data_IF_661356391856
#
_entry.id   IF_661356391856
#
_cell.length_a   1.000
_cell.length_b   1.000
_cell.length_c   1.000
_cell.angle_alpha   90.00
_cell.angle_beta   90.00
_cell.angle_gamma   90.00
#
_symmetry.space_group_name_H-M   'P 1'
#
loop_
_entity.id
_entity.type
_entity.pdbx_description
1 polymer ?
#
# COMPACT_ATOMS: atom_id res chain seq x y z
N UNK A 1 4.54 -33.19 -43.29
CA UNK A 1 3.46 -32.47 -43.50
C UNK A 1 3.88 -31.20 -42.02
N UNK A 2 4.21 -30.14 -42.65
CA UNK A 2 4.44 -28.87 -41.75
C UNK A 2 3.51 -28.09 -42.09
N UNK A 3 2.91 -27.69 -40.69
CA UNK A 3 2.40 -26.58 -40.88
C UNK A 3 3.14 -24.77 -40.83
N UNK A 4 3.11 -24.15 -42.11
CA UNK A 4 3.27 -22.98 -42.00
C UNK A 4 2.61 -21.52 -41.21
N UNK A 5 3.38 -20.77 -40.96
CA UNK A 5 3.48 -19.17 -40.00
C UNK A 5 1.82 -19.06 -40.27
N UNK A 6 1.91 -18.42 -39.17
CA UNK A 6 0.91 -17.11 -39.83
C UNK A 6 1.12 -15.98 -38.77
N UNK A 7 1.25 -14.83 -38.92
CA UNK A 7 1.59 -13.22 -38.52
C UNK A 7 0.43 -12.90 -38.57
N UNK A 8 -0.50 -12.32 -37.23
CA UNK A 8 -1.75 -11.48 -37.63
C UNK A 8 -1.45 -10.13 -36.56
N UNK A 9 -1.83 -9.34 -37.26
CA UNK A 9 -1.27 -8.01 -37.12
C UNK A 9 -1.77 -6.86 -36.00
N UNK A 10 -1.08 -5.84 -35.86
CA UNK A 10 -1.77 -4.85 -35.35
C UNK A 10 -2.77 -3.87 -35.71
N UNK A 11 -3.80 -3.81 -35.06
CA UNK A 11 -5.24 -2.84 -35.53
C UNK A 11 -5.46 -1.48 -34.50
N UNK A 12 -5.57 -0.71 -35.17
CA UNK A 12 -5.55 0.68 -34.44
C UNK A 12 -6.91 0.67 -34.85
N UNK A 13 -7.66 1.26 -33.92
CA UNK A 13 -8.53 2.91 -34.44
C UNK A 13 -9.97 2.27 -34.76
N UNK A 14 -11.06 2.85 -33.47
CA UNK A 14 -12.23 3.87 -33.53
C UNK A 14 -13.52 3.24 -34.06
N UNK A 15 -14.52 4.00 -33.28
CA UNK A 15 -15.96 4.59 -33.48
C UNK A 15 -17.02 3.38 -33.16
N UNK A 16 -17.45 4.73 -32.08
CA UNK A 16 -19.01 5.05 -31.73
C UNK A 16 -19.82 4.70 -32.23
N UNK A 17 -20.78 4.12 -31.50
CA UNK A 17 -22.38 4.80 -31.81
C UNK A 17 -23.98 3.78 -32.27
N UNK A 18 -24.52 3.72 -31.12
CA UNK A 18 -26.02 3.56 -31.58
C UNK A 18 -26.70 2.16 -31.17
N UNK A 19 -27.46 1.53 -30.89
CA UNK A 19 -28.72 2.27 -30.37
C UNK A 19 -29.67 1.15 -29.59
N UNK A 20 -30.11 1.90 -28.82
CA UNK A 20 -31.53 1.33 -27.92
C UNK A 20 -32.43 -0.01 -28.41
N UNK A 21 -32.20 -1.20 -27.27
CA UNK A 21 -33.47 -1.94 -27.44
C UNK A 21 -34.00 -1.68 -25.41
N UNK A 22 -35.13 -1.58 -25.82
CA UNK A 22 -36.04 -1.34 -24.66
C UNK A 22 -36.27 -2.73 -23.76
N UNK A 23 -36.26 -2.65 -22.53
CA UNK A 23 -36.86 -3.80 -21.87
C UNK A 23 -37.57 -3.18 -20.85
N UNK A 24 -38.64 -3.16 -20.51
CA UNK A 24 -39.40 -2.78 -19.20
C UNK A 24 -39.00 -3.66 -18.29
N UNK A 25 -39.38 -3.18 -16.57
CA UNK A 25 -40.19 -3.41 -15.73
C UNK A 25 -38.82 -4.55 -14.97
N UNK A 26 -38.41 -4.26 -13.76
CA UNK A 26 -38.45 -4.69 -12.73
C UNK A 26 -37.93 -4.05 -11.28
N UNK A 27 -38.61 -3.60 -10.79
CA UNK A 27 -38.71 -3.07 -8.92
C UNK A 27 -37.86 -4.19 -8.91
N UNK A 28 -36.72 -3.55 -7.85
CA UNK A 28 -35.93 -3.69 -6.96
C UNK A 28 -35.12 -2.53 -6.36
N UNK A 29 -35.90 -2.62 -4.92
CA UNK A 29 -35.67 -1.89 -4.22
C UNK A 29 -34.04 -2.01 -3.68
N UNK A 30 -32.92 -1.33 -4.17
CA UNK A 30 -32.17 -0.89 -4.00
C UNK A 30 -31.60 0.30 -3.54
N UNK A 31 -31.30 0.99 -2.95
CA UNK A 31 -31.00 2.54 -2.43
C UNK A 31 -29.53 2.55 -2.92
N UNK A 32 -29.58 2.50 -4.06
CA UNK A 32 -27.78 3.12 -5.17
C UNK A 32 -27.17 4.25 -4.16
N UNK A 33 -27.37 4.54 -2.54
CA UNK A 33 -26.31 5.25 -2.37
C UNK A 33 -24.85 5.56 -3.24
N UNK A 34 -24.93 6.80 -4.13
CA UNK A 34 -23.68 7.70 -4.73
C UNK A 34 -23.11 7.42 -3.53
N UNK A 35 -22.14 6.35 -3.36
CA UNK A 35 -20.50 6.67 -2.51
C UNK A 35 -19.96 7.82 -3.33
N UNK A 36 -19.90 8.70 -2.84
CA UNK A 36 -19.13 10.24 -3.33
C UNK A 36 -17.99 9.61 -3.31
N UNK A 37 -16.65 9.12 -4.25
CA UNK A 37 -15.92 9.36 -3.84
C UNK A 37 -14.98 10.61 -3.25
N UNK A 38 -15.24 10.94 -2.09
CA UNK A 38 -15.18 11.99 -1.43
C UNK A 38 -14.49 11.46 -0.21
N UNK A 39 -13.34 12.08 0.38
CA UNK A 39 -12.46 12.44 1.14
C UNK A 39 -10.85 11.13 1.43
N UNK A 40 -10.16 11.77 1.20
CA UNK A 40 -8.89 11.72 2.00
C UNK A 40 -8.17 12.75 1.33
N UNK A 41 -8.64 13.92 1.13
CA UNK A 41 -8.39 15.08 2.09
C UNK A 41 -6.77 14.82 2.37
N UNK A 42 -5.91 15.21 2.25
CA UNK A 42 -4.46 16.03 3.34
C UNK A 42 -4.05 14.80 4.40
N UNK A 43 -3.06 13.80 3.80
CA UNK A 43 -2.06 13.46 4.30
C UNK A 43 -0.65 13.96 4.36
N UNK A 44 -0.84 15.17 5.17
CA UNK A 44 0.18 15.48 6.09
C UNK A 44 0.70 14.30 6.81
N UNK A 45 0.76 13.30 6.49
CA UNK A 45 1.14 11.92 7.05
C UNK A 45 2.53 12.42 7.73
N UNK A 46 2.50 12.12 9.31
CA UNK A 46 3.40 12.74 10.28
C UNK A 46 3.83 11.27 9.47
N UNK A 47 5.67 11.99 9.46
CA UNK A 47 6.62 10.29 9.20
C UNK A 47 6.70 9.88 9.97
N UNK A 48 6.86 9.84 11.23
CA UNK A 48 6.36 9.03 12.37
C UNK A 48 5.14 7.76 12.92
N UNK A 49 4.40 8.07 11.60
CA UNK A 49 3.20 7.31 11.57
C UNK A 49 3.41 6.19 10.22
N UNK A 50 3.95 6.66 9.27
CA UNK A 50 4.17 5.93 8.35
C UNK A 50 5.03 4.81 8.78
N UNK A 51 6.44 5.30 9.94
CA UNK A 51 7.76 4.24 9.84
C UNK A 51 7.02 3.80 11.04
N UNK A 52 6.03 4.20 12.35
CA UNK A 52 5.31 2.91 13.03
C UNK A 52 4.07 2.07 12.46
N UNK A 53 3.63 2.41 11.24
CA UNK A 53 2.87 0.91 9.95
C UNK A 53 3.80 0.40 9.76
N UNK A 54 5.30 0.69 9.47
CA UNK A 54 5.79 -0.35 8.74
C UNK A 54 6.96 -1.05 9.64
N UNK A 55 7.20 -0.02 10.95
CA UNK A 55 7.63 -1.07 11.65
C UNK A 55 6.67 -2.24 12.79
N UNK A 56 5.26 -2.10 12.92
CA UNK A 56 4.36 -3.29 12.95
C UNK A 56 4.13 -4.13 12.04
N UNK A 57 4.22 -4.19 10.65
CA UNK A 57 4.22 -4.66 9.23
C UNK A 57 5.57 -5.74 9.58
N UNK A 58 6.55 -5.31 9.87
CA UNK A 58 8.24 -5.72 9.74
C UNK A 58 8.25 -6.60 11.57
N UNK A 59 7.31 -6.08 12.12
CA UNK A 59 7.21 -6.86 13.63
C UNK A 59 8.45 -6.84 14.70
N UNK A 60 9.17 -5.27 14.15
CA UNK A 60 10.46 -4.77 14.93
C UNK A 60 10.26 -5.18 15.90
N UNK A 61 8.43 -5.10 16.79
CA UNK A 61 8.37 -4.72 18.63
C UNK A 61 9.32 -3.02 19.12
N UNK A 62 9.52 -2.75 18.27
CA UNK A 62 9.55 -1.43 18.66
C UNK A 62 8.41 -0.34 19.30
N UNK A 63 8.50 0.19 20.43
CA UNK A 63 7.71 1.06 20.60
C UNK A 63 7.69 2.18 20.14
N UNK A 64 6.48 3.61 19.78
CA UNK A 64 6.31 4.55 19.14
C UNK A 64 7.42 5.76 19.51
N UNK A 65 7.93 5.48 20.78
CA UNK A 65 8.62 6.26 21.27
C UNK A 65 10.31 5.39 21.23
N UNK A 66 10.57 4.29 21.20
CA UNK A 66 12.00 3.82 20.58
C UNK A 66 12.28 4.47 18.77
N UNK A 67 11.16 4.08 18.19
CA UNK A 67 10.82 4.18 16.93
C UNK A 67 11.22 5.56 16.30
N UNK A 68 10.64 6.52 17.14
CA UNK A 68 11.31 7.87 17.04
C UNK A 68 12.65 8.67 17.49
N UNK A 69 12.99 8.03 18.47
CA UNK A 69 14.74 7.68 18.73
C UNK A 69 15.23 7.23 17.98
N UNK A 70 14.90 6.11 17.35
CA UNK A 70 16.06 5.23 16.56
C UNK A 70 16.22 6.39 14.96
N UNK A 71 14.86 6.91 14.80
CA UNK A 71 15.16 7.61 13.36
C UNK A 71 15.56 9.31 13.32
N UNK A 72 15.87 9.64 15.05
CA UNK A 72 16.58 10.85 15.29
C UNK A 72 18.42 10.69 15.15
N UNK A 73 18.28 9.05 15.76
CA UNK A 73 19.54 9.01 15.57
C UNK A 73 20.25 8.61 14.52
N UNK A 74 19.46 8.03 12.98
CA UNK A 74 19.78 7.85 11.95
C UNK A 74 19.96 8.99 11.30
N UNK A 75 19.16 10.50 11.79
CA UNK A 75 19.07 11.62 11.17
C UNK A 75 20.97 12.39 11.68
N UNK A 76 20.91 12.03 12.81
CA UNK A 76 22.56 11.85 13.28
C UNK A 76 23.39 11.54 12.75
N UNK A 77 23.48 10.72 11.89
CA UNK A 77 24.02 9.62 11.27
C UNK A 77 24.69 8.74 12.07
N UNK A 78 24.01 8.23 12.40
CA UNK A 78 24.14 6.67 13.42
C UNK A 78 24.04 5.66 12.28
N UNK A 79 25.15 5.10 12.15
CA UNK A 79 24.51 3.62 11.28
C UNK A 79 23.74 2.82 11.77
N UNK A 80 22.39 2.42 11.05
CA UNK A 80 21.43 1.60 11.23
C UNK A 80 21.21 0.35 11.43
N UNK A 81 22.61 -0.45 11.14
CA UNK A 81 23.69 -1.42 11.39
C UNK A 81 23.79 -1.42 13.08
N UNK A 82 24.38 -0.06 13.35
CA UNK A 82 24.70 -0.52 14.69
C UNK A 82 23.45 -0.10 15.73
N UNK A 83 22.74 0.31 15.62
CA UNK A 83 21.53 0.92 16.23
C UNK A 83 20.70 -0.82 16.13
N UNK A 84 20.63 -1.22 15.10
CA UNK A 84 19.73 -3.22 14.94
C UNK A 84 20.52 -3.93 15.64
N UNK A 85 22.02 -3.82 15.78
CA UNK A 85 23.07 -4.48 16.95
C UNK A 85 23.00 -4.20 18.18
N UNK A 86 22.18 -2.67 18.62
CA UNK A 86 22.16 -2.54 19.97
C UNK A 86 20.93 -3.04 20.50
N UNK A 87 20.05 -3.04 19.57
CA UNK A 87 18.29 -3.55 20.07
C UNK A 87 18.50 -4.63 20.31
N UNK A 88 19.12 -5.55 19.38
CA UNK A 88 19.34 -7.23 19.68
C UNK A 88 20.24 -7.37 21.04
N UNK A 89 21.17 -6.79 21.33
CA UNK A 89 22.06 -6.80 22.67
C UNK A 89 21.22 -6.63 23.89
N UNK A 90 20.29 -5.76 23.73
CA UNK A 90 19.79 -5.40 24.91
C UNK A 90 18.10 -5.76 25.21
N UNK A 91 17.52 -6.66 24.10
CA UNK A 91 16.69 -7.86 24.19
C UNK A 91 17.23 -8.79 24.73
N UNK A 92 18.16 -9.71 24.11
CA UNK A 92 18.99 -10.40 24.71
C UNK A 92 19.50 -10.70 26.04
N UNK A 93 20.22 -9.76 27.03
CA UNK A 93 20.57 -9.63 28.19
C UNK A 93 19.09 -9.28 28.88
N UNK A 94 18.33 -9.12 28.72
CA UNK A 94 16.94 -8.62 29.06
C UNK A 94 16.34 -10.22 29.58
N UNK A 95 16.88 -10.90 28.93
CA UNK A 95 16.17 -12.42 29.27
C UNK A 95 16.95 -13.67 29.70
N UNK A 96 18.36 -12.84 30.52
CA UNK A 96 19.21 -13.77 31.08
C UNK A 96 18.96 -13.22 32.49
N UNK A 97 18.16 -12.81 32.87
CA UNK A 97 18.22 -12.33 34.46
C UNK A 97 16.73 -13.04 35.16
#
# INVERSE_FOLDING_TARGET
MVPEKSSIPRSSSNQLNGTSKRSDVQKVNGSASTAIFGHSETSHTDPLKASKELSDMLRTGLTEEQLGLAIQLLQDGIPARMLADFVKRSRSNNRSS
#
